data_IF_135004173206
#
_entry.id   IF_135004173206
#
_cell.length_a   1.000
_cell.length_b   1.000
_cell.length_c   1.000
_cell.angle_alpha   90.00
_cell.angle_beta   90.00
_cell.angle_gamma   90.00
#
_symmetry.space_group_name_H-M   'P 1'
#
loop_
_entity.id
_entity.type
_entity.pdbx_description
1 polymer ?
#
# COMPACT_ATOMS: atom_id res chain seq x y z
N UNK A 1 3.70 -16.63 11.13
CA UNK A 1 1.71 -16.15 11.20
C UNK A 1 1.39 -16.74 9.76
N UNK A 2 0.57 -17.70 10.26
CA UNK A 2 -0.36 -18.81 9.06
C UNK A 2 -0.71 -17.12 7.76
N UNK A 3 -1.22 -17.78 7.30
CA UNK A 3 -1.65 -17.62 5.60
C UNK A 3 -2.87 -17.20 6.17
N UNK A 4 -3.88 -17.63 7.02
CA UNK A 4 -5.27 -17.47 7.34
C UNK A 4 -4.95 -16.00 7.73
N UNK A 5 -4.11 -16.08 9.23
CA UNK A 5 -4.38 -14.88 9.94
C UNK A 5 -3.80 -13.69 9.56
N UNK A 6 -2.79 -13.88 8.55
CA UNK A 6 -2.19 -13.02 7.49
C UNK A 6 -3.18 -11.94 6.80
N UNK A 7 -4.54 -12.94 6.26
CA UNK A 7 -5.50 -12.61 5.44
C UNK A 7 -6.14 -11.38 6.55
N UNK A 8 -6.41 -11.86 7.40
CA UNK A 8 -7.69 -11.01 8.79
C UNK A 8 -6.58 -10.13 8.94
N UNK A 9 -5.28 -9.67 10.00
CA UNK A 9 -4.83 -8.76 10.59
C UNK A 9 -3.77 -8.27 9.49
N UNK A 10 -3.09 -8.80 8.90
CA UNK A 10 -1.61 -8.04 8.14
C UNK A 10 -0.92 -7.67 9.22
N UNK A 11 -0.57 -6.13 9.05
CA UNK A 11 0.83 -5.75 10.39
C UNK A 11 0.14 -4.45 10.99
N UNK A 12 -0.66 -4.79 11.81
CA UNK A 12 -1.98 -3.84 12.52
C UNK A 12 -0.88 -2.68 13.22
N UNK A 13 0.10 -3.54 14.07
CA UNK A 13 0.73 -2.59 15.00
C UNK A 13 1.83 -1.40 14.53
N UNK A 14 1.77 -1.37 13.23
CA UNK A 14 2.37 -0.18 12.76
C UNK A 14 1.42 1.15 12.53
N UNK A 15 0.08 1.02 12.77
CA UNK A 15 -0.58 2.42 12.75
C UNK A 15 -1.58 2.41 13.84
N UNK A 16 -1.06 1.57 15.06
CA UNK A 16 -2.33 1.88 16.13
C UNK A 16 -1.24 1.60 17.13
N UNK A 17 -1.90 2.26 18.56
CA UNK A 17 -1.30 2.51 19.89
C UNK A 17 -2.15 2.46 20.70
N UNK A 18 -3.39 1.77 19.90
CA UNK A 18 -4.94 2.02 21.12
C UNK A 18 -5.00 0.65 21.43
N UNK A 19 -4.31 -0.32 21.03
CA UNK A 19 -5.05 -1.80 21.03
C UNK A 19 -6.04 -1.91 19.79
N UNK A 20 -6.05 -1.62 18.45
CA UNK A 20 -7.44 -1.80 18.21
C UNK A 20 -7.26 -3.16 16.96
N UNK A 21 -7.73 -4.36 17.11
CA UNK A 21 -7.76 -5.43 16.03
C UNK A 21 -7.79 -5.46 15.16
N UNK A 22 -8.24 -4.72 14.14
CA UNK A 22 -8.05 -4.01 12.90
C UNK A 22 -7.68 -2.40 12.48
N UNK A 23 -7.11 -2.53 11.50
CA UNK A 23 -6.48 -1.21 11.50
C UNK A 23 -7.55 -0.30 10.95
N UNK A 24 -7.23 0.79 11.89
CA UNK A 24 -8.33 2.30 11.96
C UNK A 24 -8.17 2.76 10.43
N UNK A 25 -9.13 2.91 10.03
CA UNK A 25 -9.27 4.17 8.37
C UNK A 25 -8.90 5.82 9.04
N UNK A 26 -8.11 5.36 7.57
CA UNK A 26 -7.55 7.17 8.12
C UNK A 26 -8.32 8.02 6.90
N UNK A 27 -9.22 9.18 7.59
CA UNK A 27 -9.88 9.80 6.49
C UNK A 27 -9.03 11.12 6.40
N UNK A 28 -8.10 11.31 7.45
CA UNK A 28 -7.64 12.29 7.24
C UNK A 28 -6.68 12.77 5.39
N UNK A 29 -6.50 13.85 4.97
CA UNK A 29 -6.25 14.33 3.86
C UNK A 29 -5.04 15.01 3.95
N UNK A 30 -4.19 15.38 5.44
CA UNK A 30 -3.18 15.97 4.96
C UNK A 30 -2.69 14.94 6.48
N UNK A 31 -1.50 14.84 6.94
CA UNK A 31 -0.66 14.84 7.74
C UNK A 31 0.61 15.87 8.29
N UNK A 32 0.47 15.53 9.74
CA UNK A 32 1.44 16.96 10.32
C UNK A 32 2.67 16.29 10.14
N UNK A 33 3.68 17.25 10.07
CA UNK A 33 5.09 17.16 10.31
C UNK A 33 5.25 17.57 11.68
N UNK A 34 6.70 16.87 11.98
CA UNK A 34 7.20 16.75 13.44
C UNK A 34 7.75 18.19 13.55
N UNK A 35 8.47 18.25 12.42
CA UNK A 35 9.70 19.59 11.90
C UNK A 35 9.99 19.88 11.05
N UNK A 36 10.32 21.31 10.51
CA UNK A 36 10.48 21.64 8.76
C UNK A 36 12.02 20.71 8.67
N UNK A 37 11.34 20.10 7.47
CA UNK A 37 12.17 19.15 6.71
C UNK A 37 11.71 17.59 7.13
N UNK A 38 11.06 17.33 8.54
CA UNK A 38 10.96 16.30 9.24
C UNK A 38 9.55 15.82 8.39
N UNK A 39 9.18 14.22 8.41
CA UNK A 39 7.99 13.88 7.81
C UNK A 39 7.78 12.32 8.69
N UNK A 40 6.21 12.25 9.31
CA UNK A 40 6.08 10.66 9.81
C UNK A 40 6.28 9.33 8.83
N UNK A 41 6.32 9.76 7.52
CA UNK A 41 6.32 9.10 6.14
C UNK A 41 5.10 9.52 5.52
N UNK A 42 4.12 9.82 5.93
CA UNK A 42 2.77 10.02 5.13
C UNK A 42 2.86 11.69 5.28
N UNK A 43 2.39 12.04 4.11
CA UNK A 43 2.05 14.02 4.02
C UNK A 43 0.72 14.18 3.11
N UNK A 44 -0.08 13.49 2.60
CA UNK A 44 -1.28 13.85 1.65
C UNK A 44 -1.75 12.26 1.15
N UNK A 45 -2.50 12.14 1.51
CA UNK A 45 -3.58 10.86 0.70
C UNK A 45 -3.66 10.17 -0.40
N UNK A 46 -3.22 11.45 -0.85
CA UNK A 46 -3.40 10.91 -2.94
C UNK A 46 -2.16 10.84 -2.99
N UNK A 47 -1.14 10.79 -2.30
CA UNK A 47 0.38 9.90 -2.86
C UNK A 47 0.34 8.89 -1.59
N UNK A 48 0.52 9.15 -0.01
CA UNK A 48 -0.13 7.71 0.61
C UNK A 48 -0.97 8.24 1.87
N UNK A 49 -1.33 7.12 2.18
CA UNK A 49 -1.97 6.93 3.70
C UNK A 49 -2.47 5.81 4.00
N UNK A 50 -2.36 5.59 5.62
CA UNK A 50 -2.17 4.71 6.33
C UNK A 50 -2.65 3.30 6.05
N UNK A 51 -4.13 3.44 5.81
CA UNK A 51 -5.49 2.35 5.51
C UNK A 51 -4.63 1.92 3.65
N UNK A 52 -4.59 2.45 2.73
CA UNK A 52 -4.10 2.38 1.79
C UNK A 52 -2.57 1.18 1.62
N UNK A 53 -1.98 1.85 2.23
CA UNK A 53 -0.72 1.02 2.55
C UNK A 53 -0.59 -0.40 3.33
N UNK A 54 -1.85 -0.66 4.13
CA UNK A 54 -1.94 -1.51 4.81
C UNK A 54 -2.18 -2.61 3.94
N UNK A 55 -3.45 -2.03 3.12
CA UNK A 55 -4.09 -3.18 2.14
C UNK A 55 -2.73 -3.34 1.28
N UNK A 56 -1.96 -2.91 0.54
CA UNK A 56 -0.71 -3.15 -0.37
C UNK A 56 0.14 -4.44 0.60
N UNK A 57 0.58 -3.96 1.56
CA UNK A 57 1.42 -4.75 2.56
C UNK A 57 1.21 -5.75 2.88
N UNK A 58 -0.41 -6.20 2.90
CA UNK A 58 -0.78 -7.50 3.30
C UNK A 58 -0.71 -7.84 1.94
N UNK A 59 -1.74 -7.78 0.47
CA UNK A 59 -1.31 -8.26 -0.86
C UNK A 59 0.11 -8.36 -1.04
N UNK A 60 0.93 -7.67 -0.75
CA UNK A 60 2.13 -8.01 -0.79
C UNK A 60 2.95 -9.45 -0.42
N UNK A 61 2.37 -9.51 1.04
CA UNK A 61 2.77 -11.04 1.60
C UNK A 61 1.92 -12.14 1.31
N UNK A 62 1.16 -11.62 0.79
CA UNK A 62 0.14 -12.89 0.16
C UNK A 62 1.18 -13.72 -0.72
N UNK A 63 1.41 -12.83 -1.76
CA UNK A 63 2.11 -12.58 -3.17
C UNK A 63 3.24 -13.32 -3.15
N UNK A 64 3.77 -13.11 -1.80
CA UNK A 64 5.15 -13.33 -1.49
C UNK A 64 6.37 -12.23 -2.43
N UNK A 65 5.49 -10.88 -3.20
CA UNK A 65 6.30 -9.76 -3.58
C UNK A 65 6.90 -8.81 -2.93
N UNK A 66 8.07 -8.24 -3.87
CA UNK A 66 8.86 -7.22 -3.25
C UNK A 66 8.11 -5.54 -3.18
N UNK A 67 6.91 -5.66 -3.48
CA UNK A 67 5.99 -4.47 -3.97
C UNK A 67 4.74 -4.64 -4.46
N UNK A 68 3.93 -3.95 -3.36
CA UNK A 68 2.17 -4.05 -4.10
C UNK A 68 1.87 -2.57 -3.99
N UNK A 69 0.88 -2.15 -5.25
CA UNK A 69 0.98 -0.53 -5.31
C UNK A 69 -1.25 -1.01 -5.48
N UNK A 70 -1.42 -0.49 -4.73
CA UNK A 70 -3.20 0.03 -4.93
C UNK A 70 -3.52 1.39 -6.22
N UNK A 71 -4.16 0.78 -7.13
CA UNK A 71 -4.71 1.61 -8.38
C UNK A 71 -6.36 1.69 -8.09
N UNK A 72 -6.34 2.91 -8.46
CA UNK A 72 -8.18 2.88 -8.22
C UNK A 72 -8.93 2.37 -9.52
N UNK A 73 -8.50 1.96 -10.48
CA UNK A 73 -8.76 1.16 -11.69
C UNK A 73 -8.01 -0.01 -11.92
N UNK A 74 -8.71 -1.05 -12.79
CA UNK A 74 -7.60 -1.67 -13.20
C UNK A 74 -6.85 -1.50 -14.12
N UNK A 75 -7.80 -0.86 -15.07
CA UNK A 75 -6.68 -0.48 -16.70
C UNK A 75 -5.37 0.79 -16.00
N UNK A 76 -5.64 1.47 -14.94
CA UNK A 76 -4.83 2.26 -14.34
C UNK A 76 -3.24 1.08 -13.65
N UNK A 77 -4.10 0.44 -13.21
CA UNK A 77 -3.08 -0.69 -13.07
C UNK A 77 -1.94 -1.25 -13.99
N UNK A 78 -3.05 -1.64 -14.90
CA UNK A 78 -2.46 -2.32 -16.26
C UNK A 78 -1.12 -1.26 -16.64
N UNK A 79 -1.92 -0.26 -17.01
CA UNK A 79 -1.04 1.32 -17.29
C UNK A 79 0.48 1.16 -16.34
N UNK A 80 0.06 1.28 -15.90
CA UNK A 80 1.50 0.87 -14.82
C UNK A 80 2.67 -0.12 -14.90
N UNK A 81 2.13 -1.37 -15.16
CA UNK A 81 2.75 -2.12 -15.16
C UNK A 81 3.55 -2.23 -16.74
N UNK A 82 2.79 -1.65 -17.94
CA UNK A 82 3.36 -1.09 -18.98
C UNK A 82 4.86 -0.22 -19.09
N UNK A 83 4.35 0.49 -17.96
CA UNK A 83 6.02 1.32 -17.66
C UNK A 83 7.10 0.72 -17.06
N UNK A 84 6.69 -0.70 -17.19
CA UNK A 84 7.81 -1.27 -16.02
C UNK A 84 8.52 -1.76 -17.81
N UNK A 85 7.97 -1.60 -19.06
CA UNK A 85 9.08 -2.34 -20.06
C UNK A 85 9.16 -1.09 -21.04
N UNK A 86 10.33 -1.26 -21.98
CA UNK A 86 11.34 -0.25 -23.02
C UNK A 86 10.58 -1.39 -24.11
N UNK A 87 10.78 -0.04 -25.21
CA UNK A 87 10.63 -0.80 -26.72
C UNK A 87 11.63 -1.96 -26.90
N UNK A 88 10.90 -2.80 -27.78
CA UNK A 88 11.80 -3.81 -27.96
C UNK A 88 11.72 -5.11 -27.39
N UNK A 89 10.86 -4.57 -26.02
CA UNK A 89 10.65 -5.98 -24.92
C UNK A 89 9.83 -6.86 -25.71
N UNK A 90 9.22 -8.04 -25.20
CA UNK A 90 8.60 -8.98 -26.11
C UNK A 90 7.70 -9.50 -24.87
N UNK A 91 6.33 -9.08 -25.14
CA UNK A 91 5.25 -9.37 -24.60
C UNK A 91 4.37 -10.41 -24.52
N UNK A 92 3.82 -11.27 -23.85
CA UNK A 92 2.91 -12.30 -24.28
C UNK A 92 1.47 -11.80 -24.01
N UNK A 93 0.37 -11.62 -23.94
CA UNK A 93 -1.09 -11.06 -23.62
C UNK A 93 -1.72 -11.91 -24.10
N UNK A 94 -3.43 -12.38 -23.23
CA UNK A 94 -4.45 -12.95 -23.68
C UNK A 94 -5.23 -11.96 -24.18
#
# INVERSE_FOLDING_TARGET
MDFSTLCIHGNIEKYDNTGAVSVPIFQSATFAHPGVGESTGFDYTRQQNPTREHLENVIKKLEDGVEAIAFATGMAAISAVMELFSPGDHIIAS
#
